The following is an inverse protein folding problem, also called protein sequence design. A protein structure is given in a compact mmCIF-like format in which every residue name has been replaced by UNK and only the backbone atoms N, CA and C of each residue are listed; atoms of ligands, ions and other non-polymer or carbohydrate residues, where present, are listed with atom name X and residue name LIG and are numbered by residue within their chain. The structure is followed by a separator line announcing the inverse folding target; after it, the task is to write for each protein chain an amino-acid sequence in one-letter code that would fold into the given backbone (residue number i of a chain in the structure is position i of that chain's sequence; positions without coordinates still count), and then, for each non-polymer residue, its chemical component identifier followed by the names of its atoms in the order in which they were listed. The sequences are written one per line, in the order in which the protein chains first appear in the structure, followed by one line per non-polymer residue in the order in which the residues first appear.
data_IF_015877054538
#
_entry.id   IF_015877054538
#
_cell.length_a   1.000
_cell.length_b   1.000
_cell.length_c   1.000
_cell.angle_alpha   90.00
_cell.angle_beta   90.00
_cell.angle_gamma   90.00
#
_symmetry.space_group_name_H-M   'P 1'
#
loop_
_entity.id
_entity.type
_entity.pdbx_description
1 polymer ?
#
# COMPACT_ATOMS: atom_id res chain seq x y z
N UNK A 1 8.70 -20.91 -35.60
CA UNK A 1 9.65 -21.07 -35.07
C UNK A 1 9.59 -22.18 -34.05
N UNK A 2 10.61 -22.66 -33.58
CA UNK A 2 9.77 -24.10 -32.92
C UNK A 2 10.65 -23.74 -31.34
N UNK A 3 10.10 -24.39 -29.86
CA UNK A 3 10.45 -24.04 -28.48
C UNK A 3 12.05 -23.94 -28.76
N UNK A 4 12.58 -24.65 -29.47
CA UNK A 4 14.38 -24.77 -28.62
C UNK A 4 14.95 -23.47 -29.59
N UNK A 5 14.26 -23.39 -30.57
CA UNK A 5 15.19 -21.96 -31.37
C UNK A 5 14.52 -20.13 -30.85
N UNK A 6 13.22 -20.45 -29.90
CA UNK A 6 12.76 -19.73 -29.12
C UNK A 6 13.45 -19.58 -27.87
N UNK A 7 13.14 -20.33 -27.44
CA UNK A 7 14.96 -20.72 -25.88
C UNK A 7 15.99 -20.16 -26.21
N UNK A 8 16.82 -20.09 -27.37
CA UNK A 8 18.09 -19.49 -28.05
C UNK A 8 18.01 -18.09 -28.38
N UNK A 9 17.03 -18.09 -29.12
CA UNK A 9 16.32 -16.29 -29.37
C UNK A 9 16.76 -15.57 -28.11
N UNK A 10 15.47 -16.25 -27.07
CA UNK A 10 15.74 -15.84 -25.99
C UNK A 10 17.05 -15.11 -25.28
N UNK A 11 17.61 -16.35 -24.71
CA UNK A 11 18.68 -16.47 -24.50
C UNK A 11 19.86 -15.30 -25.78
N UNK A 12 19.96 -15.16 -26.55
CA UNK A 12 21.01 -14.79 -27.43
C UNK A 12 20.54 -12.96 -27.55
N UNK A 13 19.58 -12.86 -28.30
CA UNK A 13 18.82 -11.89 -28.47
C UNK A 13 18.34 -10.97 -27.66
N UNK A 14 17.52 -11.38 -26.80
CA UNK A 14 16.59 -10.37 -25.68
C UNK A 14 18.04 -10.64 -23.85
N UNK A 15 18.12 -11.85 -23.35
CA UNK A 15 18.98 -12.10 -22.41
C UNK A 15 20.62 -10.96 -22.23
N UNK A 16 21.13 -11.29 -23.86
CA UNK A 16 22.29 -11.36 -24.18
C UNK A 16 23.26 -12.44 -23.26
N UNK A 17 22.98 -13.59 -22.88
CA UNK A 17 24.13 -14.59 -22.32
C UNK A 17 24.42 -15.65 -22.72
N UNK A 18 25.53 -16.02 -22.50
CA UNK A 18 25.67 -17.46 -22.89
C UNK A 18 25.70 -18.40 -22.52
N UNK A 19 25.54 -19.38 -23.03
CA UNK A 19 24.63 -20.66 -23.08
C UNK A 19 25.40 -21.00 -20.79
N UNK A 20 26.22 -20.58 -20.77
CA UNK A 20 26.63 -21.00 -19.36
C UNK A 20 25.96 -20.25 -18.10
N UNK A 21 26.29 -19.08 -18.42
CA UNK A 21 25.68 -17.44 -17.86
C UNK A 21 23.91 -18.09 -17.79
N UNK A 22 23.84 -18.21 -18.41
CA UNK A 22 22.08 -19.03 -18.59
C UNK A 22 21.93 -20.20 -18.06
N UNK A 23 22.66 -21.43 -18.05
CA UNK A 23 22.86 -22.44 -17.36
C UNK A 23 22.35 -22.04 -15.61
N UNK A 24 23.54 -21.61 -15.28
CA UNK A 24 24.14 -21.18 -14.00
C UNK A 24 22.61 -20.50 -13.39
N UNK A 25 22.14 -19.61 -14.24
CA UNK A 25 20.67 -18.76 -13.67
C UNK A 25 19.78 -19.74 -13.43
N UNK A 26 19.52 -21.00 -14.03
CA UNK A 26 18.60 -22.19 -13.96
C UNK A 26 19.13 -23.23 -13.31
N UNK A 27 20.30 -23.38 -12.37
CA UNK A 27 20.85 -24.90 -11.83
C UNK A 27 21.09 -25.44 -13.03
N UNK A 28 21.55 -25.38 -14.04
CA UNK A 28 21.91 -26.52 -15.20
C UNK A 28 23.13 -26.30 -15.69
N UNK A 29 23.67 -26.93 -15.85
CA UNK A 29 25.02 -27.20 -16.49
C UNK A 29 24.70 -26.69 -17.93
N UNK A 30 25.66 -25.87 -18.78
CA UNK A 30 25.71 -25.23 -19.94
C UNK A 30 25.55 -26.41 -20.97
N UNK A 31 25.86 -27.70 -20.85
CA UNK A 31 25.65 -29.16 -22.03
C UNK A 31 24.05 -29.35 -21.88
N UNK A 32 23.36 -29.47 -20.58
CA UNK A 32 21.95 -29.45 -20.57
C UNK A 32 21.54 -28.26 -21.35
N UNK A 33 21.51 -26.81 -21.21
CA UNK A 33 21.55 -25.44 -22.09
C UNK A 33 21.79 -25.99 -23.96
N UNK A 34 23.07 -26.68 -24.14
CA UNK A 34 22.84 -26.66 -25.30
C UNK A 34 21.96 -27.80 -26.29
N UNK A 35 21.87 -29.15 -25.34
CA UNK A 35 20.85 -30.26 -25.90
C UNK A 35 19.68 -29.70 -26.12
N UNK A 36 18.85 -28.85 -25.13
CA UNK A 36 17.87 -28.16 -25.64
C UNK A 36 17.84 -27.38 -27.02
N UNK A 37 18.92 -26.40 -26.97
CA UNK A 37 18.81 -25.19 -27.91
C UNK A 37 18.94 -26.20 -29.22
N UNK A 38 19.85 -27.65 -29.28
CA UNK A 38 20.10 -28.14 -30.52
C UNK A 38 19.26 -29.28 -30.89
N UNK A 39 17.58 -29.37 -29.99
CA UNK A 39 16.90 -30.06 -30.35
C UNK A 39 17.22 -31.85 -29.85
N UNK A 40 18.11 -31.95 -29.40
CA UNK A 40 18.43 -33.28 -29.15
C UNK A 40 18.08 -34.03 -27.93
N UNK A 41 17.36 -33.44 -26.94
CA UNK A 41 16.68 -34.15 -25.91
C UNK A 41 15.59 -35.19 -26.26
N UNK A 42 15.53 -36.54 -26.20
CA UNK A 42 14.98 -37.58 -26.14
C UNK A 42 13.69 -37.39 -25.91
N UNK A 43 13.52 -36.70 -24.89
CA UNK A 43 11.85 -36.79 -24.63
C UNK A 43 11.60 -35.12 -24.00
N UNK A 44 10.47 -34.47 -25.21
CA UNK A 44 9.72 -33.61 -24.61
C UNK A 44 9.07 -33.12 -23.06
N UNK A 45 8.49 -33.49 -22.34
CA UNK A 45 7.59 -34.05 -21.31
C UNK A 45 8.80 -33.91 -20.40
N UNK A 46 9.98 -34.54 -20.28
CA UNK A 46 10.74 -33.86 -19.18
C UNK A 46 11.66 -31.98 -19.17
N UNK A 47 11.31 -31.12 -20.08
CA UNK A 47 11.35 -29.79 -20.24
C UNK A 47 10.39 -29.26 -19.46
N UNK A 48 9.31 -29.42 -18.82
CA UNK A 48 8.18 -28.62 -18.80
C UNK A 48 8.61 -27.96 -17.19
N UNK A 49 9.53 -28.57 -16.52
CA UNK A 49 9.90 -27.99 -15.06
C UNK A 49 10.94 -26.88 -15.32
N UNK A 50 11.92 -27.06 -16.40
CA UNK A 50 12.51 -26.25 -16.66
C UNK A 50 12.25 -25.20 -17.23
N UNK A 51 11.19 -25.16 -18.20
CA UNK A 51 10.72 -24.28 -18.92
C UNK A 51 9.92 -23.28 -18.03
N UNK A 52 9.27 -23.95 -16.40
CA UNK A 52 8.46 -23.07 -16.06
C UNK A 52 9.33 -21.83 -15.10
N UNK A 53 10.48 -22.62 -14.78
CA UNK A 53 11.82 -22.06 -14.40
C UNK A 53 12.62 -21.10 -14.89
N UNK A 54 12.37 -21.07 -16.31
CA UNK A 54 12.90 -19.78 -17.27
C UNK A 54 12.04 -19.00 -17.14
N UNK A 55 10.74 -19.56 -17.65
CA UNK A 55 9.37 -18.15 -17.26
C UNK A 55 9.25 -17.67 -15.97
N UNK A 56 9.75 -18.00 -14.87
CA UNK A 56 9.83 -17.20 -13.81
C UNK A 56 11.11 -16.21 -13.34
N UNK A 57 12.40 -16.94 -13.67
CA UNK A 57 13.74 -16.52 -13.58
C UNK A 57 13.49 -15.36 -14.63
N UNK A 58 13.19 -15.51 -15.59
CA UNK A 58 13.24 -14.26 -17.07
C UNK A 58 11.74 -13.46 -17.29
N UNK A 59 10.97 -13.57 -16.00
CA UNK A 59 9.32 -13.07 -16.38
C UNK A 59 9.20 -13.35 -17.64
N UNK A 60 9.55 -14.42 -18.58
CA UNK A 60 8.62 -14.88 -19.78
C UNK A 60 7.14 -15.68 -20.03
N UNK A 61 6.64 -15.05 -21.04
CA UNK A 61 5.44 -15.64 -21.33
C UNK A 61 5.77 -17.70 -21.78
N UNK A 62 4.72 -18.12 -20.69
CA UNK A 62 4.72 -19.74 -21.35
C UNK A 62 4.17 -20.10 -22.55
N UNK A 63 3.30 -19.05 -22.76
CA UNK A 63 2.34 -19.34 -24.13
C UNK A 63 3.37 -18.88 -24.86
N UNK A 64 4.24 -18.12 -25.06
CA UNK A 64 5.32 -17.27 -26.05
C UNK A 64 6.65 -18.66 -26.35
N UNK A 65 7.23 -18.84 -25.03
CA UNK A 65 8.19 -20.09 -25.06
C UNK A 65 7.48 -21.25 -25.81
N UNK A 66 6.48 -21.66 -25.53
CA UNK A 66 5.51 -22.99 -25.69
C UNK A 66 5.31 -23.04 -27.61
N UNK A 67 4.17 -21.96 -27.64
CA UNK A 67 3.47 -21.30 -28.60
C UNK A 67 3.78 -20.50 -29.70
N UNK A 68 4.54 -19.67 -29.01
CA UNK A 68 4.99 -18.32 -29.95
C UNK A 68 4.12 -17.18 -29.64
N UNK A 69 3.02 -16.98 -28.76
CA UNK A 69 1.96 -16.04 -28.90
C UNK A 69 2.64 -15.02 -28.46
N UNK A 70 2.55 -13.91 -28.40
CA UNK A 70 2.70 -12.44 -28.19
C UNK A 70 2.01 -12.50 -26.44
N UNK A 71 2.33 -11.70 -25.44
CA UNK A 71 3.74 -11.14 -25.38
C UNK A 71 4.54 -11.79 -24.72
N UNK A 72 5.97 -12.02 -25.19
CA UNK A 72 6.96 -12.53 -25.22
C UNK A 72 7.52 -12.61 -23.56
N UNK A 73 7.57 -11.04 -23.06
CA UNK A 73 7.77 -10.87 -21.32
C UNK A 73 6.19 -10.21 -20.90
N UNK A 74 6.47 -10.96 -19.54
CA UNK A 74 5.19 -11.03 -19.01
C UNK A 74 5.19 -10.24 -17.69
N UNK A 75 4.98 -8.66 -17.25
CA UNK A 75 5.49 -7.62 -16.59
C UNK A 75 5.38 -8.70 -14.84
N UNK A 76 6.69 -8.59 -14.04
CA UNK A 76 6.10 -9.39 -12.75
C UNK A 76 4.77 -9.36 -12.25
N UNK A 77 4.17 -9.91 -11.28
CA UNK A 77 3.54 -9.48 -10.70
C UNK A 77 3.74 -8.47 -9.25
N UNK A 78 3.93 -7.40 -9.43
CA UNK A 78 3.88 -6.05 -8.87
C UNK A 78 3.02 -6.04 -8.41
N UNK A 79 3.00 -5.95 -6.73
CA UNK A 79 1.92 -6.12 -5.99
C UNK A 79 1.91 -3.97 -5.99
N UNK A 80 0.86 -3.75 -6.73
CA UNK A 80 0.24 -2.50 -6.70
C UNK A 80 -0.50 -1.80 -5.33
N UNK A 81 0.36 -1.28 -4.91
CA UNK A 81 -0.06 -0.83 -2.91
C UNK A 81 -1.39 -0.04 -4.21
N UNK A 82 -1.47 0.36 -4.69
CA UNK A 82 -3.23 1.47 -4.98
C UNK A 82 -4.23 0.45 -5.75
N UNK A 83 -3.74 -0.60 -6.37
CA UNK A 83 -5.18 -1.58 -6.58
C UNK A 83 -5.51 -2.32 -5.10
N UNK A 84 -4.32 -2.55 -4.23
CA UNK A 84 -4.75 -2.88 -3.35
C UNK A 84 -5.29 -2.50 -1.93
N UNK A 85 -5.32 -1.05 -2.05
CA UNK A 85 -5.97 -0.16 -0.80
C UNK A 85 -7.18 0.07 -1.22
N UNK A 86 -7.59 1.06 -2.48
CA UNK A 86 -8.55 0.71 -3.08
C UNK A 86 -9.82 -0.65 -3.05
N UNK A 87 -8.53 -1.99 -3.43
CA UNK A 87 -9.98 -3.13 -2.82
C UNK A 87 -9.75 -3.09 -1.45
N UNK A 88 -9.79 -2.29 -0.67
CA UNK A 88 -10.10 -2.69 0.55
C UNK A 88 -10.76 -1.21 1.13
N UNK A 89 -11.30 -0.51 -0.20
CA UNK A 89 -12.16 0.94 0.19
C UNK A 89 -11.43 1.97 0.54
N UNK A 90 -10.14 2.04 0.43
CA UNK A 90 -9.32 3.48 0.84
C UNK A 90 -10.45 4.54 -0.33
N UNK A 91 -10.50 5.17 0.58
CA UNK A 91 -10.35 6.91 -0.26
C UNK A 91 -9.17 7.38 -0.88
N UNK A 92 -9.41 8.67 -1.56
CA UNK A 92 -8.55 8.83 -2.41
C UNK A 92 -7.54 9.33 -1.42
N UNK A 93 -8.38 10.24 -0.51
CA UNK A 93 -7.14 10.77 0.82
C UNK A 93 -6.35 9.60 1.19
N UNK A 94 -7.11 8.33 1.44
CA UNK A 94 -5.93 7.20 2.11
C UNK A 94 -5.11 6.88 1.12
N UNK A 95 -4.71 7.07 0.15
CA UNK A 95 -3.94 6.70 -0.49
C UNK A 95 -2.87 8.06 -1.05
N UNK A 96 -3.63 9.00 -1.01
CA UNK A 96 -2.28 10.07 -0.79
C UNK A 96 -1.44 9.99 0.60
N UNK A 97 -2.26 10.05 1.33
CA UNK A 97 -1.48 10.01 3.00
C UNK A 97 -0.54 8.95 2.95
N UNK A 98 -0.93 7.37 2.14
CA UNK A 98 -0.13 6.17 1.95
C UNK A 98 1.00 6.89 1.35
N UNK A 99 0.70 7.59 -0.04
CA UNK A 99 2.31 7.93 -0.19
C UNK A 99 3.14 9.02 0.11
N UNK A 100 2.10 9.96 0.36
CA UNK A 100 3.11 11.15 1.30
C UNK A 100 3.93 10.65 2.50
N UNK A 101 3.62 9.31 3.40
CA UNK A 101 3.92 8.37 4.38
C UNK A 101 5.36 8.30 3.54
N UNK A 102 5.55 7.53 2.68
CA UNK A 102 6.82 7.14 2.16
C UNK A 102 7.67 7.91 1.51
N UNK A 103 6.98 8.88 1.27
CA UNK A 103 7.87 10.05 0.48
C UNK A 103 8.79 10.82 1.59
N UNK A 104 8.37 10.25 2.76
CA UNK A 104 9.08 11.37 4.29
C UNK A 104 10.76 10.87 4.40
N UNK A 105 11.10 11.55 4.65
CA UNK A 105 12.35 10.77 5.21
C UNK A 105 12.71 9.81 6.06
N UNK A 106 13.12 8.55 6.39
CA UNK A 106 13.42 7.71 7.08
C UNK A 106 13.58 8.34 8.99
N UNK A 107 14.01 9.07 9.33
CA UNK A 107 14.12 9.87 10.31
C UNK A 107 13.12 10.62 10.68
N UNK A 108 11.99 10.80 9.79
CA UNK A 108 10.68 11.69 10.19
C UNK A 108 9.79 10.14 10.26
N UNK A 109 10.14 9.35 9.54
CA UNK A 109 8.57 8.01 9.31
C UNK A 109 9.13 8.24 10.60
N UNK A 110 10.30 7.50 11.28
CA UNK A 110 10.26 7.12 12.41
C UNK A 110 9.81 7.29 13.68
N UNK A 111 10.05 8.75 14.04
CA UNK A 111 9.09 9.60 14.92
C UNK A 111 7.58 9.64 14.61
N UNK A 112 7.05 9.62 13.12
CA UNK A 112 5.66 9.23 13.15
C UNK A 112 4.80 8.06 13.34
N UNK A 113 5.86 6.76 13.07
CA UNK A 113 5.63 5.67 13.34
C UNK A 113 5.49 5.88 15.32
N UNK A 114 6.73 6.42 16.12
CA UNK A 114 6.92 6.52 17.12
C UNK A 114 5.50 7.32 17.92
N UNK A 115 5.09 8.20 17.89
CA UNK A 115 4.02 9.05 17.58
C UNK A 115 3.00 8.11 17.80
N UNK A 116 2.05 7.74 16.79
CA UNK A 116 1.09 6.64 16.04
C UNK A 116 1.17 5.68 17.20
N UNK A 117 2.14 4.85 17.95
CA UNK A 117 2.34 3.47 18.71
C UNK A 117 2.32 4.55 19.98
N UNK A 118 2.49 5.35 20.53
CA UNK A 118 2.23 5.65 21.79
C UNK A 118 0.70 6.32 22.28
N UNK A 119 0.31 7.07 20.85
CA UNK A 119 -0.85 7.20 20.68
C UNK A 119 -2.17 6.00 20.71
N UNK A 120 -1.82 5.26 20.17
CA UNK A 120 -2.83 4.07 20.36
C UNK A 120 -2.40 3.19 21.30
N UNK A 121 -1.68 3.11 21.88
CA UNK A 121 -1.07 2.24 23.19
C UNK A 121 -1.67 3.02 24.10
N UNK A 122 -1.69 3.88 24.35
CA UNK A 122 -2.79 5.02 25.27
C UNK A 122 -3.96 4.88 25.19
N UNK A 123 -4.16 4.84 23.87
CA UNK A 123 -5.85 4.61 24.03
C UNK A 123 -6.50 2.88 24.07
N UNK A 124 -5.65 2.13 24.48
CA UNK A 124 -6.08 0.44 25.07
C UNK A 124 -6.10 0.62 25.88
N UNK A 125 -5.27 1.70 26.95
CA UNK A 125 -4.86 1.84 28.24
C UNK A 125 -6.64 2.52 28.86
N UNK A 126 -6.74 3.55 28.17
CA UNK A 126 -8.48 3.75 28.17
C UNK A 126 -9.31 3.03 28.14
N UNK A 127 -9.25 2.08 26.71
CA UNK A 127 -10.39 1.28 26.92
C UNK A 127 -10.30 0.14 27.92
N UNK A 128 -9.33 -0.09 29.08
CA UNK A 128 -9.35 -1.58 29.98
C UNK A 128 -10.12 -0.59 31.05
N UNK A 129 -9.95 1.01 31.81
CA UNK A 129 -10.13 1.39 32.76
C UNK A 129 -11.80 2.07 32.43
N UNK A 130 -12.54 1.93 31.61
CA UNK A 130 -14.04 2.32 31.32
C UNK A 130 -14.46 1.57 32.18
N UNK A 131 -14.31 0.18 32.06
CA UNK A 131 -15.00 -0.55 32.88
C UNK A 131 -15.29 -1.11 33.95
N UNK A 132 -14.74 -0.36 35.18
CA UNK A 132 -14.53 -0.54 36.32
C UNK A 132 -14.50 0.54 37.43
N UNK A 133 -15.77 1.16 37.75
CA UNK A 133 -16.00 1.07 38.89
C UNK A 133 -17.49 1.73 39.23
N UNK A 134 -17.92 1.17 40.13
CA UNK A 134 -19.27 1.30 40.45
C UNK A 134 -19.00 2.34 41.91
N UNK A 135 -18.70 3.43 42.28
CA UNK A 135 -18.54 3.70 43.76
C UNK A 135 -19.33 5.26 43.45
N UNK A 136 -20.75 5.14 44.08
CA UNK A 136 -21.48 5.90 44.87
C UNK A 136 -20.75 6.46 46.27
N UNK A 137 -20.95 7.14 46.49
CA UNK A 137 -20.58 8.15 47.61
C UNK A 137 -18.88 8.42 48.51
N UNK A 138 -18.60 9.50 48.40
CA UNK A 138 -17.34 10.51 48.55
C UNK A 138 -16.62 10.31 47.29
N UNK A 139 -17.29 12.21 47.01
CA UNK A 139 -16.68 13.41 47.20
C UNK A 139 -17.50 14.19 47.08
N UNK A 140 -18.26 15.08 47.85
CA UNK A 140 -18.70 15.84 47.98
C UNK A 140 -17.68 16.82 49.18
N UNK A 141 -16.85 17.75 48.34
CA UNK A 141 -16.25 18.69 49.24
C UNK A 141 -15.17 19.08 48.19
N UNK A 142 -15.75 20.89 47.32
CA UNK A 142 -14.95 21.98 47.04
C UNK A 142 -14.16 21.70 46.38
N UNK A 143 -14.06 22.61 45.28
CA UNK A 143 -13.77 23.69 44.88
C UNK A 143 -15.13 24.59 44.13
N UNK A 144 -15.71 25.21 44.16
CA UNK A 144 -16.33 26.56 43.06
C UNK A 144 -15.37 27.05 42.83
N UNK A 145 -14.85 27.31 41.22
CA UNK A 145 -13.80 28.59 40.84
C UNK A 145 -14.53 29.77 41.71
N UNK A 146 -13.41 30.43 42.04
CA UNK A 146 -13.30 31.74 42.27
C UNK A 146 -14.07 32.67 41.20
N UNK A 147 -15.14 33.64 40.70
CA UNK A 147 -15.57 34.05 40.12
C UNK A 147 -14.39 35.30 39.09
N UNK A 148 -13.74 35.73 40.63
CA UNK A 148 -12.17 36.78 40.71
C UNK A 148 -11.10 36.00 39.48
N UNK A 149 -11.29 34.84 39.04
CA UNK A 149 -10.24 33.95 38.23
C UNK A 149 -10.40 33.56 37.13
N UNK A 150 -11.62 34.44 36.70
CA UNK A 150 -12.79 34.31 35.13
C UNK A 150 -11.12 35.47 34.54
N UNK A 151 -10.34 35.08 33.27
CA UNK A 151 -9.98 36.51 32.56
C UNK A 151 -11.58 36.46 31.70
N UNK A 152 -11.87 37.83 31.42
CA UNK A 152 -12.64 38.04 30.39
C UNK A 152 -11.53 38.69 29.22
N UNK A 153 -11.11 37.47 28.49
CA UNK A 153 -10.40 37.86 26.85
C UNK A 153 -11.32 38.76 26.64
N UNK A 154 -10.85 39.96 26.17
CA UNK A 154 -11.43 40.93 25.42
C UNK A 154 -11.16 40.23 23.90
N UNK A 155 -12.26 40.24 23.63
CA UNK A 155 -11.99 39.35 22.12
C UNK A 155 -11.93 40.86 20.91
N UNK A 156 -11.25 40.59 20.16
CA UNK A 156 -10.94 41.58 18.84
C UNK A 156 -12.43 41.88 18.17
N UNK A 157 -12.64 42.75 17.52
CA UNK A 157 -13.85 43.09 16.56
C UNK A 157 -13.59 41.96 15.98
N UNK A 158 -12.51 41.70 15.06
CA UNK A 158 -12.54 40.69 13.97
C UNK A 158 -13.03 39.14 14.48
N UNK A 159 -12.59 39.35 15.65
CA UNK A 159 -13.26 37.81 15.88
C UNK A 159 -14.70 37.69 16.28
N UNK A 160 -14.98 38.66 17.16
CA UNK A 160 -16.81 39.05 16.96
C UNK A 160 -17.77 39.01 15.52
N UNK A 161 -16.71 39.70 14.74
CA UNK A 161 -17.22 39.60 13.06
C UNK A 161 -16.94 38.35 12.51
N UNK A 162 -16.12 37.71 12.87
CA UNK A 162 -15.84 36.18 12.51
C UNK A 162 -17.14 35.29 13.02
N UNK A 163 -17.19 35.44 14.04
CA UNK A 163 -18.30 34.54 15.02
C UNK A 163 -19.72 35.23 14.35
N UNK A 164 -19.85 36.19 14.43
CA UNK A 164 -21.12 36.85 14.10
C UNK A 164 -21.94 36.16 12.46
N UNK A 165 -20.52 36.35 11.92
CA UNK A 165 -20.34 35.80 10.02
C UNK A 165 -21.19 34.15 10.21
N UNK A 166 -20.38 33.57 11.15
CA UNK A 166 -20.05 31.69 11.53
C UNK A 166 -22.25 31.80 11.73
N UNK A 167 -22.87 32.66 12.52
CA UNK A 167 -23.60 32.21 13.59
C UNK A 167 -24.73 32.45 12.04
N UNK A 168 -24.23 33.33 10.92
CA UNK A 168 -25.88 34.01 10.11
C UNK A 168 -25.75 32.94 9.40
N UNK A 169 -24.15 32.30 8.23
CA UNK A 169 -24.13 31.25 7.48
C UNK A 169 -24.65 30.04 8.10
N UNK A 170 -24.54 29.79 9.26
CA UNK A 170 -25.58 28.08 9.74
C UNK A 170 -26.80 28.59 9.86
N UNK A 171 -27.28 29.81 10.17
CA UNK A 171 -28.72 29.79 10.00
C UNK A 171 -29.58 29.86 8.52
N UNK A 172 -28.67 30.64 7.58
CA UNK A 172 -28.68 30.14 5.78
C UNK A 172 -29.00 29.05 5.91
N UNK A 173 -27.99 28.35 6.30
CA UNK A 173 -27.82 26.60 5.25
C UNK A 173 -28.88 25.82 6.34
N UNK A 174 -29.35 26.11 7.70
CA UNK A 174 -30.61 25.57 8.11
C UNK A 174 -32.01 25.81 7.75
N UNK A 175 -32.06 27.09 6.91
CA UNK A 175 -33.07 27.72 6.38
C UNK A 175 -33.69 27.15 5.13
N UNK A 176 -31.94 27.08 4.24
CA UNK A 176 -31.59 26.05 3.09
C UNK A 176 -32.63 24.78 3.01
N UNK A 177 -31.85 24.11 4.03
CA UNK A 177 -31.94 22.50 4.55
C UNK A 177 -33.51 22.27 4.41
N UNK A 178 -34.58 23.15 5.54
CA UNK A 178 -35.43 22.87 5.93
C UNK A 178 -36.33 23.26 4.49
N UNK A 179 -35.89 24.06 3.43
CA UNK A 179 -36.79 24.60 2.09
C UNK A 179 -36.48 23.42 1.49
N UNK A 180 -35.44 22.70 0.98
CA UNK A 180 -35.25 21.64 0.13
C UNK A 180 -36.18 20.28 1.24
N UNK A 181 -36.55 19.85 2.03
CA UNK A 181 -37.57 19.22 2.76
C UNK A 181 -38.73 19.00 2.63
N UNK A 182 -39.16 20.87 2.29
CA UNK A 182 -40.60 21.01 1.75
C UNK A 182 -41.21 20.61 0.80
#
# INVERSE_FOLDING_TARGET
MEMHERIRELRKKYLKLSQTAFGEKLGVSRSVINNIESNVLARPEQKLSLIKLMCKEFNVSEEWLLNGIEPMFIEPETFSLDEFVKSKGASELELDILKTYFELDPDIREQVVEHFKKRLADRSLFSANSSNKNTDAEIAKEVAPDPSTIRVVDRDEEEEKFIARGVELMREQFKLEKKREA
#
